data_IF_915236541110
#
_entry.id   IF_915236541110
#
_cell.length_a   1.000
_cell.length_b   1.000
_cell.length_c   1.000
_cell.angle_alpha   90.00
_cell.angle_beta   90.00
_cell.angle_gamma   90.00
#
_symmetry.space_group_name_H-M   'P 1'
#
loop_
_entity.id
_entity.type
_entity.pdbx_description
1 polymer ?
#
# COMPACT_ATOMS: atom_id res chain seq x y z
N UNK A 1 18.26 5.79 25.01
CA UNK A 1 18.40 4.89 26.26
C UNK A 1 18.43 3.70 26.10
N UNK A 2 19.77 2.46 26.57
CA UNK A 2 20.10 1.06 26.32
C UNK A 2 19.35 0.44 26.73
N UNK A 3 18.53 -0.48 25.91
CA UNK A 3 17.16 -1.45 26.63
C UNK A 3 18.34 -2.77 26.36
N UNK A 4 18.51 -3.47 27.35
CA UNK A 4 19.34 -4.92 26.98
C UNK A 4 19.41 -5.49 25.75
N UNK A 5 17.75 -5.36 24.89
CA UNK A 5 17.21 -6.21 23.96
C UNK A 5 17.07 -5.34 22.79
N UNK A 6 17.75 -4.31 22.64
CA UNK A 6 17.64 -3.48 21.32
C UNK A 6 19.07 -3.70 21.00
N UNK A 7 18.61 -4.02 19.31
CA UNK A 7 19.92 -4.02 18.68
C UNK A 7 19.69 -2.98 17.32
N UNK A 8 20.47 -2.92 16.85
CA UNK A 8 20.91 -1.58 15.69
C UNK A 8 20.97 -2.55 14.76
N UNK A 9 20.68 -2.48 13.57
CA UNK A 9 20.28 -2.96 12.42
C UNK A 9 20.57 -2.05 11.02
N UNK A 10 21.38 -2.19 9.88
CA UNK A 10 21.14 -1.47 8.65
C UNK A 10 19.51 -1.67 8.05
N UNK A 11 19.36 -0.56 7.26
CA UNK A 11 17.56 -0.65 6.73
C UNK A 11 17.87 -2.50 5.64
N UNK A 12 19.33 -2.38 4.96
CA UNK A 12 19.67 -3.47 4.41
C UNK A 12 19.39 -4.61 4.97
N UNK A 13 19.99 -4.62 6.39
CA UNK A 13 20.00 -5.85 6.90
C UNK A 13 18.36 -6.00 7.70
N UNK A 14 17.58 -5.21 7.68
CA UNK A 14 15.89 -5.55 8.28
C UNK A 14 15.21 -5.99 6.96
N UNK A 15 15.09 -4.90 5.70
CA UNK A 15 14.39 -4.83 5.25
C UNK A 15 14.45 -5.07 3.58
N UNK A 16 15.45 -5.45 3.33
CA UNK A 16 16.24 -5.78 1.72
C UNK A 16 15.50 -7.63 1.32
N UNK A 17 14.82 -7.41 0.38
CA UNK A 17 13.83 -8.65 0.52
C UNK A 17 14.69 -9.89 -0.03
N UNK A 18 15.70 -9.61 -1.11
CA UNK A 18 16.72 -9.90 -2.06
C UNK A 18 17.60 -10.60 -0.83
N UNK A 19 18.20 -9.96 0.29
CA UNK A 19 18.85 -10.55 1.11
C UNK A 19 18.32 -12.02 1.98
N UNK A 20 18.60 -12.84 1.46
CA UNK A 20 18.62 -14.20 2.18
C UNK A 20 18.05 -14.11 4.02
N UNK A 21 19.30 -13.21 4.32
CA UNK A 21 19.74 -13.36 5.85
C UNK A 21 18.56 -12.34 6.27
N UNK A 22 18.13 -11.33 5.48
CA UNK A 22 16.95 -10.06 6.51
C UNK A 22 16.05 -10.73 6.98
N UNK A 23 15.46 -10.10 8.17
CA UNK A 23 14.50 -10.17 9.08
C UNK A 23 13.32 -9.94 8.36
N UNK A 24 12.76 -9.69 7.31
CA UNK A 24 11.89 -8.98 6.28
C UNK A 24 11.36 -10.27 6.02
N UNK A 25 12.33 -11.37 5.69
CA UNK A 25 12.00 -12.55 4.27
C UNK A 25 11.57 -13.51 6.00
N UNK A 26 11.60 -13.33 6.97
CA UNK A 26 11.23 -14.01 8.37
C UNK A 26 9.48 -13.73 8.84
N UNK A 27 9.18 -12.63 8.29
CA UNK A 27 7.73 -12.20 9.21
C UNK A 27 6.59 -13.17 8.21
N UNK A 28 6.05 -13.36 9.57
CA UNK A 28 4.69 -14.07 9.11
C UNK A 28 3.57 -13.01 8.81
N UNK A 29 3.40 -11.86 9.41
CA UNK A 29 2.64 -10.47 9.06
C UNK A 29 3.63 -9.37 8.80
N UNK A 30 3.40 -8.64 8.12
CA UNK A 30 3.34 -7.04 7.98
C UNK A 30 2.43 -6.46 8.11
N UNK A 31 1.93 -5.20 8.87
CA UNK A 31 1.15 -4.37 8.72
C UNK A 31 1.48 -2.98 8.17
N UNK A 32 1.25 -2.39 7.51
CA UNK A 32 1.71 -0.95 6.84
C UNK A 32 0.30 0.07 6.75
N UNK A 33 0.58 1.08 6.03
CA UNK A 33 -0.25 2.26 5.99
C UNK A 33 -0.15 2.82 4.84
N UNK A 34 -1.59 3.30 4.10
CA UNK A 34 -1.69 3.71 2.47
C UNK A 34 -2.17 5.37 2.48
N UNK A 35 -1.57 5.55 1.82
CA UNK A 35 -2.53 7.19 1.32
C UNK A 35 -3.48 6.78 0.28
N UNK A 36 -3.44 5.94 -0.52
CA UNK A 36 -4.23 5.43 -1.53
C UNK A 36 -4.02 3.92 -2.02
N UNK A 37 -5.11 2.78 -1.97
CA UNK A 37 -5.13 1.41 -2.54
C UNK A 37 -6.10 1.77 -3.50
N UNK A 38 -5.45 1.72 -4.93
CA UNK A 38 -6.92 0.89 -5.74
C UNK A 38 -7.24 -0.25 -6.05
N UNK A 39 -8.06 -0.46 -6.91
CA UNK A 39 -8.81 -1.60 -6.98
C UNK A 39 -7.88 -2.77 -7.53
N UNK A 40 -6.50 -2.77 -7.70
CA UNK A 40 -5.45 -3.87 -8.30
C UNK A 40 -4.64 -3.64 -6.86
N UNK A 41 -5.02 -3.39 -6.09
CA UNK A 41 -4.18 -3.35 -4.45
C UNK A 41 -2.94 -2.76 -4.57
N UNK A 42 -2.40 -1.90 -5.72
CA UNK A 42 -1.20 -1.29 -5.73
C UNK A 42 -1.48 -0.13 -4.50
N UNK A 43 -0.49 0.21 -4.01
CA UNK A 43 -0.14 1.15 -2.72
C UNK A 43 0.23 2.58 -2.83
N UNK A 44 -0.12 3.51 -2.97
CA UNK A 44 0.83 4.77 -2.79
C UNK A 44 1.17 5.15 -1.30
N UNK A 45 1.97 5.87 -0.91
CA UNK A 45 2.40 6.15 0.20
C UNK A 45 3.53 7.63 0.14
N UNK A 46 3.09 7.94 -1.42
CA UNK A 46 4.55 9.48 -1.66
C UNK A 46 3.49 10.30 -1.98
N UNK A 47 2.37 10.24 -3.31
CA UNK A 47 2.29 11.05 -3.50
C UNK A 47 0.62 11.33 -2.79
N UNK A 48 0.41 12.59 -2.57
CA UNK A 48 -1.08 13.17 -2.42
C UNK A 48 -2.21 13.37 -2.80
N UNK A 49 -3.29 13.03 -2.60
CA UNK A 49 -4.74 13.20 -4.36
C UNK A 49 -4.37 15.09 -5.10
N UNK A 50 -3.70 15.48 -4.18
CA UNK A 50 -3.06 17.28 -4.76
C UNK A 50 -1.88 17.14 -5.69
N UNK A 51 -0.99 15.75 -6.04
CA UNK A 51 -0.14 15.60 -6.82
C UNK A 51 1.34 16.04 -5.95
N UNK A 52 1.11 16.56 -5.07
CA UNK A 52 2.19 16.92 -4.06
C UNK A 52 2.93 15.52 -3.32
N UNK A 53 3.94 15.68 -3.16
CA UNK A 53 5.06 14.89 -2.93
C UNK A 53 4.77 14.88 -1.24
N UNK A 54 4.18 13.77 -0.33
CA UNK A 54 4.05 14.08 1.02
C UNK A 54 4.67 13.63 2.02
N UNK A 55 5.44 12.18 1.75
CA UNK A 55 6.04 11.67 2.30
C UNK A 55 7.21 10.60 1.36
N UNK A 56 8.06 9.44 2.16
CA UNK A 56 8.90 8.86 0.97
C UNK A 56 8.44 7.10 1.34
N UNK A 57 8.57 6.26 -0.16
CA UNK A 57 8.35 4.85 0.59
C UNK A 57 8.97 4.37 1.67
N UNK A 58 9.81 4.54 1.77
CA UNK A 58 11.12 4.04 2.99
C UNK A 58 10.97 2.56 2.39
N UNK A 59 10.96 1.88 3.54
CA UNK A 59 10.75 0.28 3.60
C UNK A 59 9.27 -0.61 3.16
N UNK A 60 8.90 0.23 2.88
CA UNK A 60 7.18 -0.21 2.41
C UNK A 60 7.41 -0.95 1.57
N UNK A 61 7.58 -1.03 0.42
CA UNK A 61 7.60 -2.05 -0.68
C UNK A 61 8.29 -3.17 -0.33
N UNK A 62 9.77 -3.09 0.44
CA UNK A 62 10.75 -3.76 0.70
C UNK A 62 9.91 -4.82 1.72
N UNK A 63 9.22 -4.30 2.72
CA UNK A 63 8.94 -5.03 3.98
C UNK A 63 6.96 -6.07 3.27
N UNK A 64 6.57 -5.54 2.47
CA UNK A 64 5.26 -6.04 1.43
C UNK A 64 6.17 -7.36 0.39
N UNK A 65 6.78 -7.33 -0.36
CA UNK A 65 7.21 -8.10 -0.88
C UNK A 65 8.18 -9.29 0.04
N UNK A 66 8.71 -9.25 1.45
CA UNK A 66 9.46 -9.86 2.01
C UNK A 66 8.39 -10.89 2.81
N UNK A 67 7.20 -10.43 3.29
CA UNK A 67 6.35 -10.49 4.51
C UNK A 67 5.58 -11.89 3.75
N UNK A 68 5.40 -12.93 4.38
CA UNK A 68 4.07 -14.05 4.10
C UNK A 68 2.43 -14.11 4.09
N UNK A 69 2.46 -12.81 4.54
CA UNK A 69 1.52 -12.12 4.37
C UNK A 69 1.49 -10.43 4.56
N UNK A 70 0.63 -9.28 3.92
CA UNK A 70 0.76 -8.20 4.28
C UNK A 70 -0.27 -8.07 3.95
N UNK A 71 -0.46 -6.84 5.24
CA UNK A 71 -2.14 -5.97 5.36
C UNK A 71 -2.03 -4.75 5.49
N UNK A 72 -2.41 -3.87 4.49
CA UNK A 72 -2.64 -2.78 4.72
C UNK A 72 -3.82 -1.84 5.36
N UNK A 73 -3.95 -1.00 6.09
CA UNK A 73 -4.88 -0.62 7.15
C UNK A 73 -4.66 0.80 6.66
N UNK A 74 -6.00 1.49 5.78
CA UNK A 74 -6.12 2.79 5.79
C UNK A 74 -7.96 3.08 6.02
N UNK A 75 -7.57 4.53 6.41
CA UNK A 75 -9.13 4.65 6.79
C UNK A 75 -9.59 4.56 5.31
N UNK A 76 -11.33 4.50 5.10
CA UNK A 76 -12.18 4.47 3.91
C UNK A 76 -11.63 5.75 2.84
N UNK A 77 -11.23 6.61 3.93
CA UNK A 77 -11.91 8.50 3.76
C UNK A 77 -10.27 9.04 4.58
N UNK A 78 -9.52 10.11 3.62
CA UNK A 78 -8.75 10.72 4.31
C UNK A 78 -8.97 11.96 4.22
N UNK A 79 -9.91 12.75 5.69
CA UNK A 79 -10.68 13.91 5.22
C UNK A 79 -11.55 13.85 4.30
N UNK A 80 -11.15 14.40 2.91
CA UNK A 80 -12.30 14.45 1.37
C UNK A 80 -12.02 13.88 0.65
N UNK A 81 -10.81 13.19 0.83
CA UNK A 81 -10.47 11.96 -0.37
C UNK A 81 -11.21 10.54 0.00
N UNK A 82 -11.20 10.15 -1.17
CA UNK A 82 -11.20 8.42 -0.81
C UNK A 82 -9.68 8.00 -0.44
N UNK A 83 -9.70 6.83 0.15
CA UNK A 83 -8.05 6.30 0.48
C UNK A 83 -8.63 4.89 -0.73
N UNK A 84 -9.58 4.73 -0.72
CA UNK A 84 -9.90 3.14 -1.80
C UNK A 84 -10.63 4.09 -3.07
N UNK A 85 -9.30 3.70 -4.45
CA UNK A 85 -10.12 4.61 -5.35
C UNK A 85 -9.74 3.06 -6.76
N UNK A 86 -9.88 4.32 -7.66
CA UNK A 86 -9.94 3.25 -9.43
C UNK A 86 -8.44 2.94 -9.58
N UNK A 87 -7.45 3.94 -9.33
CA UNK A 87 -6.31 3.91 -9.60
C UNK A 87 -5.25 4.87 -8.84
N UNK A 88 -4.09 4.65 -7.92
CA UNK A 88 -3.63 5.24 -7.41
C UNK A 88 -2.70 6.11 -8.24
N UNK A 89 -2.88 7.15 -7.52
CA UNK A 89 -1.47 8.86 -7.84
C UNK A 89 -0.41 7.78 -8.15
N UNK A 90 0.06 7.47 -7.62
CA UNK A 90 1.23 6.84 -7.98
C UNK A 90 1.76 5.54 -7.07
N UNK A 91 1.83 4.35 -8.09
CA UNK A 91 2.54 3.21 -7.56
C UNK A 91 3.76 3.00 -6.70
N UNK A 92 3.43 2.84 -5.42
CA UNK A 92 5.11 3.16 -4.67
C UNK A 92 4.85 1.29 -3.87
N UNK A 93 4.17 1.23 -4.10
CA UNK A 93 3.91 -0.90 -3.87
C UNK A 93 3.38 -1.52 -4.82
N UNK A 94 3.60 -2.44 -5.24
CA UNK A 94 2.89 -3.50 -6.09
C UNK A 94 2.04 -3.74 -5.66
N UNK A 95 0.74 -4.18 -6.15
CA UNK A 95 -0.73 -5.03 -5.29
C UNK A 95 -0.61 -6.30 -5.70
N UNK A 96 0.76 -6.69 -6.29
CA UNK A 96 0.66 -8.63 -6.05
C UNK A 96 1.65 -8.83 -4.54
N UNK A 97 2.28 -7.65 -4.45
CA UNK A 97 2.56 -7.98 -2.49
C UNK A 97 1.89 -7.51 -1.71
N UNK A 98 0.77 -7.02 -1.89
CA UNK A 98 -0.77 -6.77 -0.93
C UNK A 98 -1.64 -7.71 -0.94
N UNK A 99 -1.97 -8.63 0.32
CA UNK A 99 -2.32 -9.32 0.43
C UNK A 99 -3.80 -8.78 1.30
N UNK A 100 -4.30 -7.85 2.01
CA UNK A 100 -5.16 -7.73 2.68
C UNK A 100 -5.39 -6.12 3.09
N UNK A 101 -6.86 -5.69 2.55
CA UNK A 101 -6.70 -4.32 2.78
C UNK A 101 -7.95 -4.40 3.61
N UNK A 102 -7.84 -3.57 5.21
CA UNK A 102 -8.20 -3.26 6.15
C UNK A 102 -8.76 -1.87 6.37
N UNK A 103 -9.95 -1.35 6.29
CA UNK A 103 -10.58 -0.29 6.93
C UNK A 103 -11.73 0.17 7.95
N UNK A 104 -11.71 1.21 7.82
CA UNK A 104 -12.99 1.28 8.83
C UNK A 104 -14.56 0.69 8.43
N UNK A 105 -14.41 0.53 7.14
CA UNK A 105 -15.74 -0.23 6.74
C UNK A 105 -16.52 -1.31 5.97
N UNK A 106 -15.00 -1.58 5.92
CA UNK A 106 -14.66 -3.46 5.90
C UNK A 106 -13.14 -4.39 5.45
N UNK A 107 -12.70 -5.37 4.82
CA UNK A 107 -11.79 -5.88 4.83
C UNK A 107 -11.94 -6.26 3.33
N UNK A 108 -10.84 -6.17 2.38
CA UNK A 108 -10.83 -6.65 1.51
C UNK A 108 -9.42 -7.36 1.25
N UNK A 109 -9.66 -8.39 0.82
CA UNK A 109 -9.13 -9.56 0.21
C UNK A 109 -8.46 -9.81 -1.22
N UNK A 110 -6.65 -9.65 -1.09
CA UNK A 110 -6.50 -9.97 -2.68
C UNK A 110 -7.05 -11.23 -3.43
N UNK A 111 -7.67 -11.32 -4.64
CA UNK A 111 -8.06 -12.37 -5.33
C UNK A 111 -7.37 -13.69 -5.22
N UNK A 112 -5.90 -12.87 -4.83
CA UNK A 112 -4.64 -13.81 -5.66
C UNK A 112 -4.48 -14.72 -4.07
N UNK A 113 -5.12 -14.55 -3.34
CA UNK A 113 -4.96 -14.93 -2.24
C UNK A 113 -6.50 -15.75 -1.49
N UNK A 114 -6.77 -16.41 -2.15
CA UNK A 114 -8.09 -17.46 -2.32
C UNK A 114 -7.80 -18.41 -0.83
N UNK A 115 -6.62 -18.60 -0.34
CA UNK A 115 -6.72 -19.20 0.92
C UNK A 115 -6.80 -18.59 2.21
N UNK A 116 -6.69 -17.17 2.22
CA UNK A 116 -6.88 -16.39 3.21
C UNK A 116 -8.40 -15.91 2.94
N UNK A 117 -8.87 -15.76 1.73
CA UNK A 117 -10.42 -15.50 1.39
C UNK A 117 -11.56 -16.37 2.45
N UNK A 118 -11.25 -18.03 1.79
CA UNK A 118 -11.48 -18.84 2.19
C UNK A 118 -11.66 -19.22 3.78
N UNK A 119 -10.42 -18.77 4.60
CA UNK A 119 -10.47 -18.71 5.94
C UNK A 119 -11.21 -18.18 6.50
N UNK A 120 -11.27 -16.48 5.99
CA UNK A 120 -11.79 -15.36 6.69
C UNK A 120 -12.98 -15.69 6.50
N UNK A 121 -14.02 -16.21 5.35
CA UNK A 121 -15.46 -16.22 5.03
C UNK A 121 -15.61 -17.65 6.06
N UNK A 122 -15.06 -18.46 6.48
CA UNK A 122 -15.63 -19.76 7.31
C UNK A 122 -15.60 -19.17 8.28
N UNK A 123 -14.32 -18.31 9.06
CA UNK A 123 -14.50 -17.70 10.31
C UNK A 123 -15.47 -16.59 10.94
N UNK A 124 -15.99 -15.97 9.72
CA UNK A 124 -17.19 -15.41 9.89
C UNK A 124 -17.01 -13.84 10.90
N UNK A 125 -15.88 -13.43 11.18
CA UNK A 125 -14.87 -13.04 12.21
C UNK A 125 -14.69 -11.09 11.85
N UNK A 126 -14.85 -10.77 10.24
CA UNK A 126 -14.73 -9.50 9.74
C UNK A 126 -16.03 -8.93 8.59
N UNK A 127 -16.15 -8.02 8.39
CA UNK A 127 -16.68 -7.90 7.27
C UNK A 127 -15.86 -7.92 5.94
N UNK A 128 -16.33 -8.82 5.46
CA UNK A 128 -15.94 -8.82 4.31
C UNK A 128 -16.35 -8.22 2.96
N UNK A 129 -15.19 -7.33 2.19
CA UNK A 129 -16.29 -6.46 0.69
C UNK A 129 -14.96 -7.08 -0.27
N UNK A 130 -15.71 -6.82 -1.01
CA UNK A 130 -14.39 -6.27 -2.43
C UNK A 130 -13.72 -5.14 -2.65
N UNK A 131 -12.54 -4.95 -2.89
CA UNK A 131 -12.00 -3.68 -2.80
C UNK A 131 -13.09 -2.50 -3.71
N UNK A 132 -13.62 -3.57 -5.03
CA UNK A 132 -14.00 -2.43 -5.56
C UNK A 132 -15.60 -1.90 -4.60
N UNK A 133 -16.06 -3.00 -4.06
CA UNK A 133 -17.38 -2.15 -2.83
C UNK A 133 -16.73 -1.36 -2.47
N UNK A 134 -15.49 -1.14 -1.71
CA UNK A 134 -15.05 -0.33 -0.73
C UNK A 134 -14.99 0.84 -1.37
N UNK A 135 -14.39 0.95 -2.40
CA UNK A 135 -14.64 2.03 -3.58
C UNK A 135 -15.76 2.75 -3.54
N UNK A 136 -16.49 1.99 -4.11
CA UNK A 136 -17.67 2.50 -4.15
C UNK A 136 -18.26 3.03 -3.21
N UNK A 137 -18.47 2.65 -2.07
CA UNK A 137 -18.65 3.22 -0.68
C UNK A 137 -17.69 4.55 -1.14
N UNK A 138 -16.90 4.67 -0.32
CA UNK A 138 -15.99 6.13 -0.87
C UNK A 138 -16.47 6.97 -1.70
N UNK A 139 -17.01 6.53 -2.79
CA UNK A 139 -17.37 7.08 -4.20
C UNK A 139 -18.61 7.79 -3.77
N UNK A 140 -19.62 7.02 -3.07
CA UNK A 140 -20.64 7.64 -2.87
C UNK A 140 -20.88 8.74 -1.86
N UNK A 141 -19.94 8.80 -0.81
CA UNK A 141 -19.99 9.28 0.36
C UNK A 141 -18.83 10.43 0.17
N UNK A 142 -18.13 10.85 -0.69
CA UNK A 142 -17.29 11.92 -1.05
C UNK A 142 -17.40 12.40 -2.74
N UNK A 143 -17.78 11.80 -3.34
CA UNK A 143 -18.17 11.83 -5.19
C UNK A 143 -16.59 11.16 -6.00
N UNK A 144 -16.91 11.05 -6.56
CA UNK A 144 -15.50 10.44 -7.33
C UNK A 144 -14.09 11.65 -7.93
N UNK A 145 -13.29 11.38 -7.41
CA UNK A 145 -12.14 12.37 -7.59
C UNK A 145 -11.78 12.63 -8.41
N UNK A 146 -11.44 14.26 -8.93
CA UNK A 146 -11.06 14.49 -9.84
C UNK A 146 -9.34 13.86 -10.40
N UNK A 147 -9.16 13.24 -10.98
CA UNK A 147 -8.00 12.94 -11.30
C UNK A 147 -6.82 14.50 -11.48
N UNK A 148 -5.66 14.29 -10.58
CA UNK A 148 -4.27 15.40 -10.86
C UNK A 148 -4.06 15.36 -12.64
N UNK A 149 -4.45 16.93 -12.66
CA UNK A 149 -3.54 16.86 -14.05
C UNK A 149 -2.22 16.58 -13.82
N UNK A 150 -0.94 15.77 -14.67
CA UNK A 150 -0.09 16.44 -14.93
C UNK A 150 0.68 17.19 -16.13
N UNK A 151 1.86 17.15 -16.13
CA UNK A 151 2.58 17.43 -16.98
C UNK A 151 3.42 16.56 -17.38
N UNK A 152 4.44 16.58 -18.57
CA UNK A 152 5.06 16.04 -19.12
C UNK A 152 6.27 15.72 -18.21
N UNK A 153 6.70 16.29 -17.29
CA UNK A 153 8.07 16.63 -17.15
C UNK A 153 8.09 15.69 -16.11
N UNK A 154 9.42 14.58 -16.17
CA UNK A 154 9.43 13.57 -14.75
C UNK A 154 10.33 14.35 -13.51
N UNK A 155 9.90 14.83 -12.47
CA UNK A 155 10.10 15.33 -11.23
C UNK A 155 10.84 13.85 -10.36
N UNK A 156 10.08 12.56 -10.21
CA UNK A 156 10.96 11.57 -9.53
C UNK A 156 10.62 10.20 -10.50
N UNK A 157 11.74 9.06 -9.82
CA UNK A 157 11.59 7.61 -10.23
C UNK A 157 10.93 6.93 -8.96
N UNK A 158 10.17 5.97 -9.20
CA UNK A 158 9.88 5.26 -7.82
C UNK A 158 10.35 4.10 -8.41
N UNK A 159 11.88 4.06 -7.58
CA UNK A 159 12.98 2.61 -7.77
C UNK A 159 12.51 1.58 -6.82
N UNK A 160 12.18 -0.07 -7.02
CA UNK A 160 12.51 -1.04 -6.08
C UNK A 160 13.63 -1.26 -5.80
N UNK A 161 13.95 -2.25 -4.30
CA UNK A 161 15.07 -2.48 -4.04
C UNK A 161 16.21 -3.00 -5.54
N UNK A 162 15.94 -3.77 -5.96
CA UNK A 162 16.43 -4.63 -7.23
C UNK A 162 16.80 -3.66 -8.05
N UNK A 163 16.41 -2.38 -8.15
CA UNK A 163 16.51 -1.36 -9.62
C UNK A 163 15.52 -1.74 -10.63
N UNK A 164 14.42 -1.83 -10.14
CA UNK A 164 13.03 -1.89 -11.54
C UNK A 164 12.20 -0.66 -10.77
N UNK A 165 12.13 0.05 -12.29
CA UNK A 165 11.43 1.60 -11.79
C UNK A 165 10.09 0.84 -11.84
N UNK A 166 9.26 0.61 -10.33
CA UNK A 166 7.77 1.06 -10.54
C UNK A 166 6.45 1.70 -10.99
N UNK A 167 7.07 3.27 -10.77
CA UNK A 167 6.09 4.35 -11.29
C UNK A 167 7.01 5.74 -11.54
N UNK A 168 6.91 6.56 -12.25
CA UNK A 168 7.41 8.12 -12.04
C UNK A 168 6.19 8.97 -11.47
N UNK A 169 7.16 10.04 -10.77
CA UNK A 169 6.19 11.33 -10.36
C UNK A 169 6.37 12.56 -10.86
N UNK A 170 5.29 12.54 -11.61
CA UNK A 170 5.59 14.08 -12.34
C UNK A 170 4.86 15.53 -12.45
N UNK A 171 5.39 16.22 -12.79
CA UNK A 171 5.43 17.37 -12.39
C UNK A 171 3.52 17.76 -12.29
N UNK A 172 2.64 18.58 -11.59
CA UNK A 172 1.10 18.96 -11.60
C UNK A 172 0.98 19.66 -12.89
N UNK A 173 0.88 19.73 -13.43
CA UNK A 173 0.20 20.85 -14.53
C UNK A 173 -0.26 21.94 -14.08
N UNK A 174 -0.03 23.12 -14.57
CA UNK A 174 -0.73 24.55 -14.31
C UNK A 174 -2.14 24.95 -14.42
#
# INVERSE_FOLDING_TARGET
VKRPNHHRISAGAYANPFNKGCFVNKLDYVVLAALEVDTHFNCNVVVGSNGMITCAQGGHPDAAQGAKCTIVICPLLQGRSPAICTDVTTVTTPGESIDVVVTDYGVAVNPARQDLLKCLKEADCVPLKTIEELRDIAYDIVGTPQPVKFGERVVGIIEGRDGTIMDVVREVAE
#
